data_IF_951662174752
#
_entry.id   IF_951662174752
#
_cell.length_a   1.000
_cell.length_b   1.000
_cell.length_c   1.000
_cell.angle_alpha   90.00
_cell.angle_beta   90.00
_cell.angle_gamma   90.00
#
_symmetry.space_group_name_H-M   'P 1'
#
loop_
_entity.id
_entity.type
_entity.pdbx_description
1 polymer ?
#
# COMPACT_ATOMS: atom_id res chain seq x y z
N UNK A 1 -6.53 43.82 42.18
CA UNK A 1 -6.05 45.22 43.29
C UNK A 1 -4.31 44.09 42.76
N UNK A 2 -3.69 45.56 42.39
CA UNK A 2 -2.33 45.67 41.60
C UNK A 2 -1.22 44.93 42.69
N UNK A 3 0.30 45.44 42.43
CA UNK A 3 1.09 45.12 41.55
C UNK A 3 1.80 44.69 41.08
N UNK A 4 2.93 44.27 39.73
CA UNK A 4 3.56 44.94 38.93
C UNK A 4 5.12 45.21 40.13
N UNK A 5 5.98 45.36 39.41
CA UNK A 5 7.33 45.62 39.34
C UNK A 5 8.31 44.82 38.68
N UNK A 6 8.71 45.05 37.47
CA UNK A 6 10.27 45.79 36.76
C UNK A 6 11.51 45.02 36.68
N UNK A 7 11.55 44.66 35.39
CA UNK A 7 12.64 44.39 35.30
C UNK A 7 14.05 45.20 35.27
N UNK A 8 15.50 44.84 35.06
CA UNK A 8 16.53 45.93 34.86
C UNK A 8 17.52 44.96 34.05
N UNK A 9 17.71 45.81 33.29
CA UNK A 9 18.90 45.65 32.06
C UNK A 9 19.86 45.49 32.09
N UNK A 10 20.79 44.82 31.16
CA UNK A 10 22.23 44.20 31.35
C UNK A 10 23.10 45.16 31.35
N UNK A 11 24.32 44.47 31.48
CA UNK A 11 25.74 45.06 31.51
C UNK A 11 26.64 44.00 31.36
N UNK A 12 27.56 43.65 30.31
CA UNK A 12 28.43 42.72 29.93
C UNK A 12 29.74 42.26 30.80
N UNK A 13 29.69 41.18 31.31
CA UNK A 13 30.85 40.82 31.50
C UNK A 13 32.22 40.04 30.59
N UNK A 14 33.35 40.88 30.79
CA UNK A 14 34.27 40.88 29.97
C UNK A 14 35.29 39.49 30.39
N UNK A 15 35.48 38.71 29.57
CA UNK A 15 36.44 37.18 30.13
C UNK A 15 37.73 37.42 29.04
N UNK A 16 38.95 37.94 29.78
CA UNK A 16 40.45 37.63 29.09
C UNK A 16 40.35 35.90 29.04
N UNK A 17 41.11 35.60 28.23
CA UNK A 17 41.28 33.58 27.91
C UNK A 17 42.86 33.92 28.03
N UNK A 18 43.08 32.91 29.07
CA UNK A 18 44.45 32.11 29.60
C UNK A 18 45.32 31.48 27.98
N UNK A 19 45.88 31.81 27.31
CA UNK A 19 46.78 30.97 26.56
C UNK A 19 47.12 30.10 27.20
N UNK A 20 46.92 28.59 26.85
CA UNK A 20 46.85 27.03 26.79
C UNK A 20 47.72 26.88 25.71
N UNK A 21 49.09 26.87 25.78
CA UNK A 21 49.89 25.44 24.94
C UNK A 21 50.06 24.66 25.72
N UNK A 22 49.61 23.43 24.76
CA UNK A 22 50.08 22.10 24.89
C UNK A 22 49.90 21.04 24.16
N UNK A 23 51.07 20.00 23.51
CA UNK A 23 51.11 20.30 21.74
C UNK A 23 50.70 18.82 22.20
N UNK A 24 50.54 18.22 20.47
CA UNK A 24 50.95 16.58 20.33
C UNK A 24 49.73 15.41 21.00
N UNK A 25 48.98 15.14 20.36
CA UNK A 25 48.26 14.14 19.57
C UNK A 25 46.98 14.43 19.17
N UNK A 26 46.94 14.60 18.01
CA UNK A 26 45.67 13.53 17.24
C UNK A 26 46.08 13.62 15.54
N UNK A 27 46.05 12.59 14.76
CA UNK A 27 46.15 12.22 13.49
C UNK A 27 45.05 12.36 12.72
N UNK A 28 44.86 13.24 11.95
CA UNK A 28 43.94 13.51 10.56
C UNK A 28 42.89 13.00 10.97
N UNK A 29 41.40 13.49 11.49
CA UNK A 29 40.16 13.25 10.87
C UNK A 29 39.75 14.52 9.44
N UNK A 30 39.66 14.34 8.72
CA UNK A 30 39.18 15.37 7.88
C UNK A 30 37.41 14.72 7.97
N UNK A 31 37.28 16.04 8.90
CA UNK A 31 35.81 15.62 8.36
C UNK A 31 34.39 15.96 7.58
N UNK A 32 34.81 15.25 6.31
CA UNK A 32 34.10 15.03 5.12
C UNK A 32 32.46 15.19 5.14
N UNK A 33 32.50 17.10 4.81
CA UNK A 33 30.85 17.74 5.02
C UNK A 33 30.13 17.65 4.05
N UNK A 34 30.77 16.43 3.07
CA UNK A 34 29.37 15.79 1.65
C UNK A 34 28.65 14.80 2.33
N UNK A 35 28.92 14.13 3.70
CA UNK A 35 28.24 13.46 4.48
C UNK A 35 26.64 13.79 5.48
N UNK A 36 26.82 15.35 5.08
CA UNK A 36 25.12 16.32 5.33
C UNK A 36 24.43 16.79 4.99
N UNK A 37 24.27 16.31 3.45
CA UNK A 37 23.22 16.30 2.79
C UNK A 37 22.52 14.91 2.73
N UNK A 38 21.94 15.00 4.32
CA UNK A 38 20.54 14.39 4.72
C UNK A 38 19.83 14.30 3.20
N UNK A 39 19.73 12.93 2.70
CA UNK A 39 18.90 12.78 1.96
C UNK A 39 17.49 12.30 2.68
N UNK A 40 17.05 13.75 3.00
CA UNK A 40 15.23 13.23 2.68
C UNK A 40 15.56 12.47 2.14
N UNK A 41 15.04 11.58 1.44
CA UNK A 41 14.53 10.68 0.78
C UNK A 41 13.01 10.78 1.22
N UNK A 42 12.59 11.78 0.23
CA UNK A 42 11.13 12.20 0.09
C UNK A 42 10.29 10.89 -0.22
N UNK A 43 9.68 10.10 1.07
CA UNK A 43 9.44 8.84 0.91
C UNK A 43 7.87 8.97 0.55
N UNK A 44 8.36 8.91 -0.91
CA UNK A 44 7.23 8.62 -1.80
C UNK A 44 5.69 8.53 -1.85
N UNK A 45 4.82 9.29 -1.20
CA UNK A 45 3.25 8.55 -0.92
C UNK A 45 2.60 8.57 -1.68
N UNK A 46 2.59 7.68 -2.37
CA UNK A 46 1.91 6.76 -3.12
C UNK A 46 1.88 5.53 -2.51
N UNK A 47 0.34 5.94 -1.94
CA UNK A 47 -0.55 4.74 -1.32
C UNK A 47 -1.38 3.86 -1.24
N UNK A 48 -2.07 2.60 -0.92
CA UNK A 48 -2.89 2.51 -0.70
C UNK A 48 -3.77 2.15 -0.15
N UNK A 49 -5.07 2.56 -0.10
CA UNK A 49 -5.97 2.28 1.21
C UNK A 49 -7.57 1.17 0.71
N UNK A 50 -7.83 0.46 1.41
CA UNK A 50 -8.95 -0.69 1.57
C UNK A 50 -9.91 0.04 2.57
N UNK A 51 -11.01 0.18 1.90
CA UNK A 51 -12.36 0.09 2.83
C UNK A 51 -13.57 -0.27 2.54
N UNK A 52 -14.14 -1.00 3.09
CA UNK A 52 -13.56 -1.09 4.47
C UNK A 52 -12.03 -2.32 4.64
N UNK A 53 -11.10 -2.65 5.72
CA UNK A 53 -10.38 -3.16 5.12
C UNK A 53 -10.69 -4.71 5.59
N UNK A 54 -11.83 -5.00 6.00
CA UNK A 54 -12.74 -6.34 6.78
C UNK A 54 -13.88 -6.42 6.29
N UNK A 55 -14.34 -7.61 5.49
CA UNK A 55 -15.47 -7.27 4.97
C UNK A 55 -16.61 -8.21 6.46
N UNK A 56 -17.86 -7.89 6.43
CA UNK A 56 -18.88 -8.23 7.02
C UNK A 56 -19.91 -8.30 5.97
N UNK A 57 -21.03 -9.14 5.99
CA UNK A 57 -22.54 -9.44 5.44
C UNK A 57 -22.95 -7.80 5.14
N UNK A 58 -23.03 -7.15 6.07
CA UNK A 58 -23.36 -5.51 5.64
C UNK A 58 -22.64 -4.99 4.13
N UNK A 59 -21.65 -5.35 3.90
CA UNK A 59 -20.94 -5.15 2.59
C UNK A 59 -21.07 -5.85 1.15
N UNK A 60 -22.33 -6.75 1.74
CA UNK A 60 -22.70 -7.79 0.13
C UNK A 60 -24.07 -7.24 0.17
N UNK A 61 -24.40 -6.72 -1.41
CA UNK A 61 -25.56 -6.62 -2.13
C UNK A 61 -26.15 -7.79 -2.53
N UNK A 62 -27.09 -8.06 -1.61
CA UNK A 62 -28.22 -9.66 -2.08
C UNK A 62 -28.91 -9.58 -3.23
N UNK A 63 -28.51 -10.93 -3.72
CA UNK A 63 -28.82 -11.02 -5.12
C UNK A 63 -30.41 -12.24 -4.98
N UNK A 64 -31.33 -12.21 -5.79
CA UNK A 64 -32.46 -12.84 -6.04
C UNK A 64 -31.93 -14.61 -6.18
N UNK A 65 -31.24 -14.44 -7.72
CA UNK A 65 -30.79 -15.07 -8.42
C UNK A 65 -28.75 -16.17 -7.28
N UNK A 66 -28.59 -16.97 -7.62
CA UNK A 66 -27.40 -17.57 -7.47
C UNK A 66 -26.85 -16.92 -8.78
N UNK A 67 -25.36 -16.41 -8.22
CA UNK A 67 -24.21 -15.13 -8.63
C UNK A 67 -23.40 -16.52 -10.23
N UNK A 68 -23.55 -16.06 -11.26
CA UNK A 68 -22.69 -17.04 -12.01
C UNK A 68 -21.20 -16.17 -11.96
N UNK A 69 -20.17 -16.84 -11.41
CA UNK A 69 -19.03 -16.47 -11.36
C UNK A 69 -17.98 -16.21 -12.99
N UNK A 70 -17.56 -15.05 -12.95
CA UNK A 70 -17.31 -14.61 -14.74
C UNK A 70 -16.30 -15.28 -14.76
N UNK A 71 -15.41 -16.07 -13.85
CA UNK A 71 -13.78 -16.61 -13.96
C UNK A 71 -14.25 -18.03 -15.00
N UNK A 72 -15.30 -18.76 -14.52
CA UNK A 72 -15.28 -19.77 -15.17
C UNK A 72 -17.07 -20.08 -15.35
N UNK A 73 -17.89 -19.59 -14.82
CA UNK A 73 -19.32 -19.61 -15.27
C UNK A 73 -20.05 -21.00 -14.23
N UNK A 74 -19.41 -21.40 -12.78
CA UNK A 74 -19.77 -21.83 -12.20
C UNK A 74 -20.86 -20.84 -11.20
N UNK A 75 -21.69 -21.50 -10.81
CA UNK A 75 -22.65 -20.96 -9.78
C UNK A 75 -22.39 -20.97 -8.79
N UNK A 76 -21.88 -19.52 -7.87
CA UNK A 76 -21.56 -19.61 -6.50
C UNK A 76 -22.62 -18.58 -5.47
N UNK A 77 -22.56 -19.49 -4.85
CA UNK A 77 -23.26 -18.56 -2.93
C UNK A 77 -22.73 -17.12 -2.91
N UNK A 78 -21.81 -16.55 -2.75
CA UNK A 78 -21.55 -15.66 -2.94
C UNK A 78 -20.31 -15.04 -3.54
N UNK A 79 -20.09 -13.81 -4.10
CA UNK A 79 -19.02 -13.40 -5.27
C UNK A 79 -18.07 -12.35 -4.73
N UNK A 80 -17.02 -12.28 -4.39
CA UNK A 80 -16.46 -11.09 -4.15
C UNK A 80 -15.26 -10.40 -5.76
N UNK A 81 -15.20 -9.26 -5.82
CA UNK A 81 -13.95 -8.73 -6.12
C UNK A 81 -13.59 -7.46 -5.54
N UNK A 82 -12.80 -6.61 -6.15
CA UNK A 82 -12.64 -5.60 -5.68
C UNK A 82 -12.35 -4.43 -6.82
N UNK A 83 -13.28 -3.00 -6.51
CA UNK A 83 -13.17 -2.08 -7.31
C UNK A 83 -11.95 -1.18 -7.06
N UNK A 84 -11.31 -0.24 -7.84
CA UNK A 84 -10.06 0.56 -7.50
C UNK A 84 -10.24 1.77 -8.20
N UNK A 85 -9.73 3.20 -7.44
CA UNK A 85 -9.86 4.32 -7.45
C UNK A 85 -8.69 5.03 -8.06
N UNK A 86 -8.17 5.37 -8.94
CA UNK A 86 -6.86 6.17 -9.55
C UNK A 86 -7.53 7.83 -9.34
N UNK A 87 -6.77 8.75 -8.23
CA UNK A 87 -7.35 9.64 -8.28
C UNK A 87 -7.02 10.72 -9.33
N UNK A 88 -7.91 11.37 -10.15
CA UNK A 88 -7.44 12.24 -11.47
C UNK A 88 -6.19 13.63 -10.69
N UNK A 89 -5.08 13.05 -10.92
CA UNK A 89 -4.24 14.22 -10.62
C UNK A 89 -2.71 14.45 -11.47
N UNK A 90 -2.42 15.32 -11.50
CA UNK A 90 -1.60 15.69 -12.60
C UNK A 90 0.38 15.36 -11.42
N UNK A 91 0.50 14.79 -13.18
CA UNK A 91 1.61 14.27 -12.69
C UNK A 91 2.78 15.33 -11.86
N UNK A 92 3.96 15.00 -11.55
CA UNK A 92 4.94 15.91 -10.78
C UNK A 92 5.65 16.04 -11.62
N UNK A 93 6.59 17.11 -12.33
CA UNK A 93 7.58 17.60 -12.94
C UNK A 93 8.92 17.59 -11.97
N UNK A 94 9.93 16.71 -12.17
CA UNK A 94 11.42 17.10 -11.66
C UNK A 94 12.31 16.85 -12.53
N UNK A 95 13.50 17.72 -12.32
CA UNK A 95 14.66 17.33 -13.46
C UNK A 95 14.49 17.08 -14.49
N UNK A 96 13.51 17.72 -15.33
CA UNK A 96 12.90 17.73 -17.08
C UNK A 96 12.18 16.33 -16.91
N UNK A 97 11.86 15.57 -15.83
CA UNK A 97 11.43 14.15 -16.15
C UNK A 97 9.69 14.57 -15.52
N UNK A 98 8.77 13.39 -15.63
CA UNK A 98 7.50 13.44 -15.10
C UNK A 98 7.70 12.28 -14.18
N UNK A 99 6.68 12.61 -12.98
CA UNK A 99 6.57 11.64 -11.71
C UNK A 99 5.44 11.62 -11.61
N UNK A 100 4.63 9.73 -11.06
CA UNK A 100 3.04 10.08 -10.74
C UNK A 100 2.88 10.69 -9.34
N UNK A 101 1.89 11.26 -9.23
CA UNK A 101 1.69 12.18 -8.21
C UNK A 101 2.11 12.00 -6.47
N UNK A 102 2.30 12.98 -5.87
CA UNK A 102 2.71 12.49 -4.43
C UNK A 102 2.07 13.47 -3.48
N UNK A 103 1.73 13.54 -2.53
CA UNK A 103 1.01 12.04 -2.32
C UNK A 103 -0.08 11.76 -3.00
N UNK A 104 -0.79 10.32 -3.87
CA UNK A 104 -1.03 9.35 -4.42
C UNK A 104 -2.10 8.69 -3.74
N UNK A 105 -3.22 8.76 -2.99
CA UNK A 105 -3.94 7.89 -2.52
C UNK A 105 -4.89 7.14 -3.26
N UNK A 106 -4.44 5.68 -3.60
CA UNK A 106 -5.37 4.98 -4.34
C UNK A 106 -6.25 4.18 -3.26
N UNK A 107 -7.70 4.15 -3.83
CA UNK A 107 -8.51 3.07 -3.17
C UNK A 107 -8.84 1.81 -3.14
N UNK A 108 -9.32 1.37 -2.69
CA UNK A 108 -9.85 -0.11 -2.82
C UNK A 108 -10.89 -1.12 -2.04
N UNK A 109 -12.29 -0.74 -2.82
CA UNK A 109 -13.60 -0.73 -2.29
C UNK A 109 -14.14 -2.59 -2.56
N UNK A 110 -14.61 -3.10 -2.10
CA UNK A 110 -15.37 -4.42 -2.05
C UNK A 110 -16.01 -4.36 -3.40
N UNK A 111 -16.48 -5.10 -4.55
CA UNK A 111 -17.89 -5.54 -5.08
C UNK A 111 -17.91 -6.87 -4.60
N UNK A 112 -19.27 -6.93 -3.74
CA UNK A 112 -19.31 -8.15 -2.93
C UNK A 112 -20.98 -8.26 -3.28
N UNK A 113 -21.43 -9.72 -3.67
CA UNK A 113 -22.33 -10.28 -3.51
C UNK A 113 -23.14 -11.58 -3.24
N UNK A 114 -24.16 -11.74 -2.50
CA UNK A 114 -24.11 -13.25 -1.68
C UNK A 114 -25.86 -13.39 -2.38
N UNK A 115 -26.17 -14.57 -2.87
CA UNK A 115 -27.08 -15.39 -2.60
C UNK A 115 -28.40 -14.99 -2.01
N UNK A 116 -29.64 -15.05 -1.64
CA UNK A 116 -30.48 -14.93 -0.72
C UNK A 116 -30.84 -15.96 -0.07
N UNK A 117 -30.71 -17.23 -0.91
CA UNK A 117 -31.09 -18.11 -0.08
C UNK A 117 -29.73 -18.92 0.63
N UNK A 118 -28.58 -18.42 0.39
CA UNK A 118 -27.04 -19.04 1.19
C UNK A 118 -27.27 -18.57 2.98
N UNK A 119 -26.71 -19.65 3.29
CA UNK A 119 -26.58 -19.74 4.92
C UNK A 119 -25.33 -18.90 4.90
N UNK A 120 -25.21 -17.92 5.44
CA UNK A 120 -24.49 -16.50 5.93
C UNK A 120 -23.09 -17.17 6.89
N UNK A 121 -22.41 -17.87 6.47
CA UNK A 121 -21.32 -18.67 7.76
C UNK A 121 -20.20 -17.36 7.70
N UNK A 122 -19.59 -17.75 8.53
CA UNK A 122 -18.08 -17.09 8.95
C UNK A 122 -16.96 -17.68 7.96
N UNK A 123 -17.21 -19.45 7.57
CA UNK A 123 -16.18 -19.37 6.39
C UNK A 123 -16.44 -19.32 5.12
N UNK A 124 -17.72 -18.55 4.72
CA UNK A 124 -17.89 -18.15 3.56
C UNK A 124 -17.43 -16.69 3.46
N UNK A 125 -18.07 -16.37 4.51
CA UNK A 125 -17.60 -14.99 4.75
C UNK A 125 -16.02 -14.80 4.69
N UNK A 126 -14.91 -15.49 5.54
CA UNK A 126 -13.52 -15.48 5.48
C UNK A 126 -13.00 -15.79 3.42
N UNK A 127 -14.17 -16.62 2.91
CA UNK A 127 -13.82 -16.83 1.53
C UNK A 127 -13.55 -15.75 1.10
N UNK A 128 -14.58 -15.41 0.81
CA UNK A 128 -14.81 -13.91 0.39
C UNK A 128 -13.69 -12.88 0.99
N UNK A 129 -13.24 -12.84 1.79
CA UNK A 129 -12.73 -11.99 1.98
C UNK A 129 -10.87 -12.41 1.39
N UNK A 130 -10.91 -13.32 1.48
CA UNK A 130 -9.56 -13.39 0.69
C UNK A 130 -9.71 -13.37 -0.29
N UNK A 131 -10.40 -13.34 -1.46
CA UNK A 131 -10.67 -12.37 -2.69
C UNK A 131 -10.51 -10.87 -2.97
N UNK A 132 -10.99 -10.12 -1.09
CA UNK A 132 -10.87 -8.91 -1.57
C UNK A 132 -9.47 -8.90 -1.32
N UNK A 133 -8.88 -9.47 -0.29
CA UNK A 133 -7.50 -8.81 0.65
C UNK A 133 -6.42 -9.29 -0.84
N UNK A 134 -6.86 -10.29 -1.82
CA UNK A 134 -6.37 -10.10 -3.33
C UNK A 134 -5.81 -8.48 -3.53
N UNK A 135 -6.89 -7.48 -4.11
CA UNK A 135 -6.60 -6.54 -4.24
C UNK A 135 -5.61 -5.14 -3.18
N UNK A 136 -5.89 -5.57 -2.00
CA UNK A 136 -4.74 -4.86 -1.17
C UNK A 136 -3.63 -4.88 -1.47
N UNK A 137 -3.07 -6.64 -1.60
CA UNK A 137 -1.53 -6.58 -1.79
C UNK A 137 -1.29 -6.68 -3.23
N UNK A 138 -1.90 -6.62 -4.24
CA UNK A 138 -1.54 -6.74 -5.56
C UNK A 138 -1.62 -4.85 -5.60
N UNK A 139 -2.27 -4.42 -5.01
CA UNK A 139 -2.19 -3.00 -5.24
C UNK A 139 -0.99 -2.10 -4.13
N UNK A 140 -0.82 -3.12 -3.09
CA UNK A 140 1.20 -2.53 -2.27
C UNK A 140 1.88 -2.76 -3.72
N UNK A 141 1.60 -3.63 -4.36
CA UNK A 141 3.06 -4.29 -5.55
C UNK A 141 2.88 -2.80 -6.33
N UNK A 142 1.52 -2.62 -7.27
CA UNK A 142 1.37 -1.45 -7.80
C UNK A 142 1.97 -0.01 -7.39
N UNK A 143 1.52 0.54 -6.55
CA UNK A 143 2.26 1.35 -5.67
C UNK A 143 3.60 1.57 -5.61
N UNK A 144 4.09 0.56 -5.28
CA UNK A 144 5.80 0.27 -5.40
C UNK A 144 6.16 0.92 -6.92
N UNK A 145 5.62 0.19 -7.99
CA UNK A 145 5.99 0.17 -9.63
C UNK A 145 5.46 1.14 -9.79
N UNK A 146 4.73 2.07 -9.39
CA UNK A 146 4.68 3.82 -9.87
C UNK A 146 5.24 4.28 -9.00
N UNK A 147 5.89 4.13 -7.55
CA UNK A 147 6.47 5.79 -7.24
C UNK A 147 7.94 5.10 -7.46
N UNK A 148 8.45 4.56 -7.93
CA UNK A 148 9.30 4.71 -8.85
C UNK A 148 9.60 4.65 -10.15
N UNK A 149 8.49 4.64 -10.97
CA UNK A 149 8.29 5.03 -12.14
C UNK A 149 8.44 6.84 -12.33
N UNK A 150 9.17 7.36 -13.67
CA UNK A 150 9.08 8.42 -14.18
C UNK A 150 9.09 8.13 -16.06
N UNK A 151 8.45 9.52 -16.91
CA UNK A 151 8.89 9.19 -17.91
C UNK A 151 8.45 10.56 -18.62
N UNK A 152 9.35 10.85 -19.95
CA UNK A 152 9.60 12.06 -20.23
C UNK A 152 8.25 12.72 -20.87
N UNK A 153 7.61 11.99 -21.12
CA UNK A 153 6.36 12.64 -21.74
C UNK A 153 5.03 12.55 -20.41
N UNK A 154 3.98 13.29 -21.01
CA UNK A 154 2.66 12.83 -20.69
C UNK A 154 2.26 10.97 -21.20
N UNK A 155 2.33 11.05 -22.41
CA UNK A 155 2.03 9.57 -23.16
C UNK A 155 2.71 8.36 -22.36
N UNK A 156 4.11 8.62 -22.07
CA UNK A 156 4.71 7.43 -21.67
C UNK A 156 4.31 7.61 -20.06
N UNK A 157 3.65 8.14 -19.45
CA UNK A 157 3.62 8.23 -17.85
C UNK A 157 1.97 7.34 -18.08
N UNK A 158 1.23 7.76 -19.20
CA UNK A 158 0.21 6.76 -19.24
C UNK A 158 0.44 5.37 -19.47
N UNK A 159 1.36 5.04 -20.42
CA UNK A 159 1.42 3.48 -20.88
C UNK A 159 2.32 3.31 -19.45
N UNK A 160 3.05 3.65 -18.60
CA UNK A 160 3.84 2.70 -17.50
C UNK A 160 2.28 2.61 -16.81
N UNK A 161 1.26 3.53 -16.57
CA UNK A 161 0.00 3.14 -15.27
C UNK A 161 -0.47 1.98 -15.69
N UNK A 162 -0.98 2.32 -17.33
CA UNK A 162 -1.54 0.68 -17.76
C UNK A 162 -0.84 -0.31 -18.01
N UNK A 163 0.27 -0.87 -18.15
CA UNK A 163 0.73 -1.59 -17.91
C UNK A 163 1.26 -2.15 -16.30
N UNK A 164 1.51 -1.06 -15.51
CA UNK A 164 1.25 -1.51 -13.94
C UNK A 164 -0.07 -1.46 -13.65
N UNK A 165 -1.44 -1.04 -13.75
CA UNK A 165 -2.62 -1.49 -13.73
C UNK A 165 -2.96 -2.79 -14.48
N UNK A 166 -2.46 -3.15 -15.62
CA UNK A 166 -3.08 -4.81 -16.11
C UNK A 166 -2.59 -5.40 -15.58
N UNK A 167 -0.90 -5.60 -15.47
CA UNK A 167 -0.24 -6.41 -14.33
C UNK A 167 -0.66 -6.93 -13.12
N UNK A 168 -0.67 -6.05 -12.44
CA UNK A 168 -0.91 -6.02 -11.20
C UNK A 168 -2.44 -6.14 -10.75
N UNK A 169 -3.56 -5.52 -11.35
CA UNK A 169 -4.96 -5.46 -10.93
C UNK A 169 -5.76 -6.70 -11.94
N UNK A 170 -5.39 -6.80 -12.88
CA UNK A 170 -5.95 -7.66 -13.72
C UNK A 170 -5.25 -9.35 -13.96
N UNK A 171 -4.01 -9.07 -14.49
CA UNK A 171 -2.79 -10.51 -14.46
C UNK A 171 -2.67 -11.29 -13.34
N UNK A 172 -1.80 -10.53 -12.23
CA UNK A 172 -1.76 -11.14 -10.65
C UNK A 172 -2.78 -11.21 -10.18
N UNK A 173 -3.76 -10.61 -9.80
CA UNK A 173 -4.56 -10.67 -9.03
C UNK A 173 -5.68 -11.53 -9.50
N UNK A 174 -6.21 -12.12 -11.28
CA UNK A 174 -6.52 -12.93 -11.99
C UNK A 174 -6.23 -14.58 -11.91
N UNK A 175 -4.78 -14.34 -11.76
CA UNK A 175 -3.93 -15.57 -11.49
C UNK A 175 -4.19 -16.17 -9.68
N UNK A 176 -4.15 -15.40 -9.30
CA UNK A 176 -4.14 -15.87 -7.83
C UNK A 176 -5.48 -16.28 -7.41
N UNK A 177 -6.55 -15.54 -7.86
CA UNK A 177 -7.93 -15.62 -7.35
C UNK A 177 -8.28 -17.07 -7.73
N UNK A 178 -8.09 -17.24 -9.22
CA UNK A 178 -8.37 -18.40 -10.26
C UNK A 178 -7.54 -19.71 -9.16
N UNK A 179 -6.02 -19.47 -8.58
CA UNK A 179 -5.87 -20.20 -8.07
C UNK A 179 -6.38 -20.76 -7.22
N UNK A 180 -6.52 -19.50 -6.25
CA UNK A 180 -7.16 -20.13 -5.11
C UNK A 180 -8.96 -20.89 -4.89
N UNK A 181 -9.45 -20.35 -5.97
CA UNK A 181 -10.76 -20.92 -6.01
C UNK A 181 -10.51 -22.12 -6.81
N UNK A 182 -9.52 -22.95 -7.60
CA UNK A 182 -9.23 -23.81 -8.12
C UNK A 182 -8.62 -24.82 -6.85
N UNK A 183 -8.30 -23.99 -5.57
CA UNK A 183 -6.84 -25.41 -4.37
C UNK A 183 -8.12 -25.15 -3.82
N UNK A 184 -8.94 -24.04 -3.32
CA UNK A 184 -9.59 -24.44 -2.35
C UNK A 184 -11.27 -25.15 -2.83
N UNK A 185 -11.42 -25.36 -3.94
CA UNK A 185 -12.87 -25.76 -4.49
C UNK A 185 -13.85 -25.09 -4.17
N UNK A 186 -13.81 -23.75 -4.54
CA UNK A 186 -14.75 -22.86 -4.44
C UNK A 186 -15.34 -22.63 -2.71
N UNK A 187 -13.78 -22.59 -1.92
CA UNK A 187 -14.36 -22.52 -0.74
C UNK A 187 -14.90 -23.67 0.15
N UNK A 188 -15.01 -24.88 -0.65
CA UNK A 188 -15.29 -26.53 -0.23
C UNK A 188 -14.19 -27.05 0.61
N UNK A 189 -12.94 -26.70 0.72
CA UNK A 189 -12.18 -27.23 1.11
C UNK A 189 -11.14 -26.89 1.67
N UNK A 190 -11.27 -26.93 3.40
CA UNK A 190 -11.37 -26.64 4.31
C UNK A 190 -9.87 -26.40 4.41
N UNK A 191 -8.98 -27.28 4.34
CA UNK A 191 -7.31 -27.17 4.05
C UNK A 191 -6.65 -26.66 3.27
N UNK A 192 -6.99 -26.39 2.42
CA UNK A 192 -6.18 -25.39 1.12
C UNK A 192 -6.60 -23.95 1.58
N UNK A 193 -8.20 -23.95 2.03
CA UNK A 193 -8.65 -22.61 2.65
C UNK A 193 -7.35 -21.95 3.71
N UNK A 194 -7.44 -23.23 4.55
CA UNK A 194 -6.33 -22.53 5.75
C UNK A 194 -4.77 -22.25 5.33
N UNK A 195 -4.23 -22.64 4.41
CA UNK A 195 -3.09 -22.61 4.20
C UNK A 195 -3.19 -21.19 3.26
N UNK A 196 -3.88 -20.90 2.57
CA UNK A 196 -3.87 -19.71 1.58
C UNK A 196 -4.49 -18.51 2.68
N UNK A 197 -5.05 -18.75 3.42
CA UNK A 197 -5.21 -17.52 4.66
C UNK A 197 -4.18 -17.36 5.41
N UNK A 198 -3.74 -18.49 5.90
CA UNK A 198 -1.76 -18.32 6.48
C UNK A 198 -0.76 -17.33 5.53
N UNK A 199 -0.98 -17.66 4.90
CA UNK A 199 -0.30 -16.67 3.38
C UNK A 199 -0.43 -15.57 3.48
N UNK A 200 -2.05 -15.55 3.50
CA UNK A 200 -2.27 -13.83 2.84
C UNK A 200 -2.22 -13.22 4.59
N UNK A 201 -2.34 -13.50 5.58
CA UNK A 201 -2.27 -13.09 6.97
C UNK A 201 -0.54 -12.96 6.59
N UNK A 202 0.39 -13.57 6.36
CA UNK A 202 1.99 -12.97 6.57
C UNK A 202 2.08 -12.01 5.63
N UNK A 203 1.45 -12.15 4.16
CA UNK A 203 1.61 -11.35 3.35
C UNK A 203 1.09 -9.81 3.86
N UNK A 204 0.13 -9.46 4.32
CA UNK A 204 -0.86 -8.08 5.04
C UNK A 204 -0.66 -7.77 5.95
N UNK A 205 0.74 -8.84 6.86
CA UNK A 205 1.69 -8.19 7.86
C UNK A 205 2.80 -7.95 7.19
N UNK A 206 3.10 -7.83 6.16
CA UNK A 206 4.64 -7.77 5.56
C UNK A 206 3.78 -5.98 4.30
N UNK A 207 4.36 -4.92 4.32
CA UNK A 207 3.88 -4.19 3.94
C UNK A 207 4.77 -4.19 2.61
N UNK A 208 5.94 -5.22 2.51
CA UNK A 208 7.25 -5.02 1.22
C UNK A 208 6.80 -6.47 0.77
N UNK A 209 5.95 -6.99 0.98
CA UNK A 209 5.52 -8.47 0.22
C UNK A 209 5.69 -8.32 -1.22
N UNK A 210 6.33 -9.08 -1.75
CA UNK A 210 6.34 -8.87 -3.48
C UNK A 210 5.94 -10.60 -3.79
N UNK A 211 5.39 -11.67 -3.09
CA UNK A 211 5.08 -12.82 -3.44
C UNK A 211 4.10 -13.37 -2.08
N UNK A 212 3.30 -14.21 -2.82
CA UNK A 212 2.26 -15.07 -1.99
C UNK A 212 2.51 -16.76 -2.24
N UNK A 213 3.26 -17.54 -1.95
CA UNK A 213 2.72 -18.75 -1.93
C UNK A 213 3.12 -19.18 -3.61
N UNK A 214 4.42 -18.49 -3.94
CA UNK A 214 5.40 -18.45 -4.92
C UNK A 214 4.84 -17.76 -6.27
N UNK A 215 3.43 -17.33 -6.13
CA UNK A 215 3.49 -16.32 -6.92
C UNK A 215 3.53 -14.77 -6.73
N UNK A 216 4.12 -14.16 -7.50
CA UNK A 216 4.68 -12.69 -7.85
C UNK A 216 3.32 -11.47 -7.81
N UNK A 217 3.17 -10.97 -6.66
CA UNK A 217 2.27 -9.82 -6.39
C UNK A 217 2.48 -8.63 -7.57
#
# INVERSE_FOLDING_TARGET
MRPNHRLPQNSPLKFVFPKITLAKQFARTRIDFSHFLKRRIFQMAITIRATPSTLTWANFTVTANQILDPADGTLVDAYTSFNYNLPNLPPRKVSGRLYFPDPWNISITPKAQVWTSVTQTAALLSHEQWHYDVGIVTGRALVRRLASASGATMGEMLSILNEAVTLHFHTRAGILQKRYDKDTRHGTNAYYQKIWKDRMTQCLANPKADQIGGFWL
#
